data_IF_327236992448
#
_entry.id   IF_327236992448
#
_cell.length_a   1.000
_cell.length_b   1.000
_cell.length_c   1.000
_cell.angle_alpha   90.00
_cell.angle_beta   90.00
_cell.angle_gamma   90.00
#
_symmetry.space_group_name_H-M   'P 1'
#
loop_
_entity.id
_entity.type
_entity.pdbx_description
1 polymer ?
#
# COMPACT_ATOMS: atom_id res chain seq x y z
N UNK A 1 7.63 28.18 -1.17
CA UNK A 1 9.11 27.88 0.35
C UNK A 1 8.72 26.85 -0.03
N UNK A 2 9.19 25.90 -0.15
CA UNK A 2 9.67 24.28 0.12
C UNK A 2 9.92 24.22 1.35
N UNK A 3 9.11 23.50 2.57
CA UNK A 3 9.45 23.03 3.94
C UNK A 3 10.37 21.68 3.74
N UNK A 4 11.14 22.27 5.03
CA UNK A 4 12.48 21.09 4.73
C UNK A 4 11.92 19.93 4.42
N UNK A 5 10.44 19.04 5.16
CA UNK A 5 9.99 17.82 4.96
C UNK A 5 9.74 17.70 3.47
N UNK A 6 9.32 18.26 2.72
CA UNK A 6 9.17 18.23 1.27
C UNK A 6 10.64 18.42 0.56
N UNK A 7 11.69 18.81 0.91
CA UNK A 7 12.75 18.36 0.38
C UNK A 7 13.46 17.42 0.92
N UNK A 8 13.07 16.69 2.23
CA UNK A 8 13.76 15.42 2.46
C UNK A 8 12.61 14.40 1.95
N UNK A 9 11.38 14.38 1.75
CA UNK A 9 10.65 13.10 1.00
C UNK A 9 11.05 13.58 -0.53
N UNK A 10 11.22 14.53 -1.12
CA UNK A 10 11.94 14.36 -2.66
C UNK A 10 13.37 13.92 -2.71
N UNK A 11 14.32 14.10 -1.66
CA UNK A 11 15.70 12.92 -1.66
C UNK A 11 15.46 11.36 -1.50
N UNK A 12 14.41 11.55 -0.99
CA UNK A 12 14.34 9.86 -0.37
C UNK A 12 14.08 9.50 -1.38
N UNK A 13 12.49 10.04 -2.23
CA UNK A 13 11.87 9.26 -3.35
C UNK A 13 13.05 9.18 -4.22
N UNK A 14 13.74 10.18 -4.55
CA UNK A 14 14.86 9.60 -5.69
C UNK A 14 15.97 9.21 -5.80
N UNK A 15 16.22 8.53 -4.36
CA UNK A 15 17.03 7.29 -3.71
C UNK A 15 16.38 6.22 -4.13
N UNK A 16 15.24 5.96 -3.44
CA UNK A 16 14.79 4.49 -4.15
C UNK A 16 14.45 4.64 -5.23
N UNK A 17 13.74 5.57 -6.38
CA UNK A 17 13.59 5.43 -7.70
C UNK A 17 14.74 5.11 -8.31
N UNK A 18 16.41 5.23 -7.98
CA UNK A 18 17.43 5.09 -8.80
C UNK A 18 17.80 3.81 -8.34
N UNK A 19 17.35 3.58 -7.18
CA UNK A 19 17.96 1.72 -7.49
C UNK A 19 16.75 1.00 -7.62
N UNK A 20 15.64 1.36 -7.35
CA UNK A 20 14.53 0.39 -7.53
C UNK A 20 13.74 0.70 -8.65
N UNK A 21 13.44 1.95 -9.80
CA UNK A 21 13.26 2.34 -10.80
C UNK A 21 11.51 2.06 -10.86
N UNK A 22 10.98 2.29 -8.77
CA UNK A 22 9.58 1.63 -8.58
C UNK A 22 8.72 2.37 -9.29
N UNK A 23 9.21 3.68 -9.79
CA UNK A 23 7.96 5.18 -10.20
C UNK A 23 6.97 4.50 -11.44
N UNK A 24 7.75 3.30 -12.69
CA UNK A 24 6.78 3.32 -13.30
C UNK A 24 6.08 2.01 -13.25
N UNK A 25 6.12 1.59 -12.34
CA UNK A 25 5.62 0.12 -11.55
C UNK A 25 4.36 0.96 -10.52
N UNK A 26 4.89 1.68 -9.67
CA UNK A 26 3.47 2.49 -8.87
C UNK A 26 2.93 3.75 -9.68
N UNK A 27 3.12 4.06 -10.82
CA UNK A 27 2.27 4.90 -11.51
C UNK A 27 1.40 3.79 -12.28
N UNK A 28 1.85 2.94 -12.71
CA UNK A 28 0.39 1.51 -13.27
C UNK A 28 -0.55 1.33 -12.37
N UNK A 29 0.09 1.04 -11.13
CA UNK A 29 -0.59 0.54 -9.93
C UNK A 29 -1.81 1.54 -9.55
N UNK A 30 -1.08 2.57 -9.47
CA UNK A 30 -2.15 4.00 -8.73
C UNK A 30 -2.78 4.22 -9.99
N UNK A 31 -2.73 4.53 -11.10
CA UNK A 31 -3.30 4.62 -12.07
C UNK A 31 -4.82 3.14 -12.41
N UNK A 32 -4.71 2.15 -11.50
CA UNK A 32 -5.42 1.01 -11.83
C UNK A 32 -6.98 1.73 -11.42
N UNK A 33 -7.54 1.24 -12.34
CA UNK A 33 -8.84 1.81 -12.26
C UNK A 33 -10.17 0.17 -11.98
N UNK A 34 -10.57 0.67 -10.64
CA UNK A 34 -11.59 -0.34 -10.49
C UNK A 34 -12.80 -0.23 -10.57
N UNK A 35 -13.68 -1.25 -10.68
CA UNK A 35 -15.33 -1.22 -10.88
C UNK A 35 -15.88 -0.52 -9.88
N UNK A 36 -16.92 -0.21 -9.50
CA UNK A 36 -17.75 0.48 -8.50
C UNK A 36 -18.93 -0.11 -8.52
N UNK A 37 -19.07 -1.93 -8.50
CA UNK A 37 -20.66 -2.91 -8.36
C UNK A 37 -19.62 -3.23 -6.69
N UNK A 38 -21.01 -3.25 -6.20
CA UNK A 38 -20.93 -4.12 -4.16
C UNK A 38 -20.52 -5.44 -4.79
N UNK A 39 -20.63 -6.43 -5.87
CA UNK A 39 -19.71 -7.75 -5.67
C UNK A 39 -18.56 -7.77 -5.63
N UNK A 40 -17.94 -6.77 -5.88
CA UNK A 40 -16.47 -6.54 -6.26
C UNK A 40 -15.61 -6.43 -4.51
N UNK A 41 -16.91 -5.58 -3.57
CA UNK A 41 -16.33 -5.42 -2.33
C UNK A 41 -15.93 -6.28 -1.87
N UNK A 42 -17.07 -7.63 -2.12
CA UNK A 42 -16.92 -8.52 -1.20
C UNK A 42 -16.05 -9.39 -0.96
N UNK A 43 -14.58 -9.38 -1.94
CA UNK A 43 -13.67 -9.91 -2.04
C UNK A 43 -12.66 -9.16 -1.14
N UNK A 44 -12.72 -7.77 -0.94
CA UNK A 44 -12.09 -7.05 -0.13
C UNK A 44 -12.54 -7.31 1.48
N UNK A 45 -13.34 -7.58 1.66
CA UNK A 45 -14.18 -8.03 3.10
C UNK A 45 -13.48 -9.42 3.55
N UNK A 46 -13.63 -10.11 2.20
CA UNK A 46 -12.97 -11.50 2.79
C UNK A 46 -11.46 -11.36 2.99
N UNK A 47 -10.80 -10.15 2.41
CA UNK A 47 -8.86 -10.22 2.46
C UNK A 47 -8.97 -9.37 4.25
N UNK A 48 -9.98 -8.25 4.42
CA UNK A 48 -10.18 -7.64 5.57
C UNK A 48 -10.27 -8.72 6.77
N UNK A 49 -10.97 -9.73 6.47
CA UNK A 49 -11.13 -10.77 7.48
C UNK A 49 -10.47 -11.65 7.37
N UNK A 50 -9.32 -12.13 6.82
CA UNK A 50 -8.04 -12.60 6.65
C UNK A 50 -7.07 -12.20 7.43
N UNK A 51 -6.78 -10.81 7.27
CA UNK A 51 -5.75 -10.13 8.07
C UNK A 51 -6.13 -9.72 9.42
N UNK A 52 -7.55 -9.33 9.86
CA UNK A 52 -7.87 -9.55 11.51
C UNK A 52 -7.22 -11.01 12.02
N UNK A 53 -7.81 -12.19 11.21
CA UNK A 53 -7.74 -13.31 11.97
C UNK A 53 -5.98 -13.86 11.86
N UNK A 54 -5.16 -13.62 11.16
CA UNK A 54 -3.95 -13.71 11.09
C UNK A 54 -3.06 -12.93 12.23
N UNK A 55 -4.00 -11.62 12.76
CA UNK A 55 -3.38 -10.64 13.56
C UNK A 55 -3.60 -11.01 14.84
N UNK A 56 -5.27 -11.48 15.30
CA UNK A 56 -5.25 -12.11 16.02
C UNK A 56 -5.01 -13.47 16.81
N UNK A 57 -4.65 -14.49 15.42
CA UNK A 57 -4.22 -15.71 15.56
C UNK A 57 -3.04 -15.85 16.07
N UNK A 58 -2.16 -14.86 15.62
CA UNK A 58 -0.52 -14.54 16.04
C UNK A 58 -0.58 -14.64 17.16
N UNK A 59 -1.27 -13.23 18.01
CA UNK A 59 -1.47 -13.14 19.03
C UNK A 59 -1.72 -14.48 20.24
N UNK A 60 -2.60 -15.16 19.85
CA UNK A 60 -3.34 -16.21 20.37
C UNK A 60 -2.17 -17.60 20.20
N UNK A 61 -1.32 -17.36 19.08
CA UNK A 61 -0.54 -18.63 20.07
C UNK A 61 0.87 -18.63 20.54
N UNK A 62 1.00 -17.11 20.62
CA UNK A 62 1.91 -16.59 21.96
C UNK A 62 1.46 -16.80 23.43
N UNK A 63 0.48 -17.07 23.60
CA UNK A 63 -0.04 -17.25 25.07
C UNK A 63 -1.22 -18.24 25.18
#
# INVERSE_FOLDING_TARGET
MTTRAGRMIGEQANAVDDRYQAAAFVKRSINKVFPTHWSFLLGEIALYCFIILLLSGVYLTLF
#
